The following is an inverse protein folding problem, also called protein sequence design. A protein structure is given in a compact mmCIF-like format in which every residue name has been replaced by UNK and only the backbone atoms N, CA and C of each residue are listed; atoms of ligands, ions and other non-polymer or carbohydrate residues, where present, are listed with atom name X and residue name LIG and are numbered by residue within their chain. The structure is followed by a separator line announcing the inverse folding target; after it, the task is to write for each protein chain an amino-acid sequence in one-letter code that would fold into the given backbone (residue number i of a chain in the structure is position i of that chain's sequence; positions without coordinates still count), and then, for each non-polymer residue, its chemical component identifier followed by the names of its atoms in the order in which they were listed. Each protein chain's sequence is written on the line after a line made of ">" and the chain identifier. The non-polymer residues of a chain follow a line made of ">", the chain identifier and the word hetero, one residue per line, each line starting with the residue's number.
data_IF_420973184374
#
_entry.id   IF_420973184374
#
_cell.length_a   1.000
_cell.length_b   1.000
_cell.length_c   1.000
_cell.angle_alpha   90.00
_cell.angle_beta   90.00
_cell.angle_gamma   90.00
#
_symmetry.space_group_name_H-M   'P 1'
#
loop_
_entity.id
_entity.type
_entity.pdbx_description
1 polymer ?
#
# COMPACT_ATOMS: atom_id res chain seq x y z
N UNK A 1 -41.83 12.86 -47.33
CA UNK A 1 -40.86 11.35 -47.20
C UNK A 1 -39.21 11.96 -47.11
N UNK A 2 -38.74 13.20 -47.56
CA UNK A 2 -37.16 13.16 -47.37
C UNK A 2 -36.32 13.94 -46.04
N UNK A 3 -37.25 14.18 -45.13
CA UNK A 3 -36.98 15.39 -43.68
C UNK A 3 -36.67 13.76 -42.57
N UNK A 4 -37.44 12.42 -42.79
CA UNK A 4 -36.91 11.64 -42.12
C UNK A 4 -36.00 11.08 -42.23
N UNK A 5 -35.57 10.78 -43.19
CA UNK A 5 -33.99 9.83 -43.13
C UNK A 5 -32.90 10.97 -42.87
N UNK A 6 -32.91 12.65 -42.32
CA UNK A 6 -32.10 13.36 -42.22
C UNK A 6 -32.20 13.24 -40.65
N UNK A 7 -33.02 12.72 -40.30
CA UNK A 7 -32.99 12.72 -38.51
C UNK A 7 -32.67 11.30 -38.05
N UNK A 8 -32.56 10.69 -38.81
CA UNK A 8 -31.87 9.11 -38.96
C UNK A 8 -30.65 9.08 -38.59
N UNK A 9 -29.91 10.11 -39.72
CA UNK A 9 -28.38 9.95 -40.00
C UNK A 9 -27.84 10.51 -38.81
N UNK A 10 -28.14 11.66 -38.15
CA UNK A 10 -27.97 12.28 -36.99
C UNK A 10 -27.00 11.76 -35.72
N UNK A 11 -28.30 10.67 -35.83
CA UNK A 11 -28.53 10.03 -34.22
C UNK A 11 -27.32 8.64 -34.04
N UNK A 12 -26.44 8.03 -35.47
CA UNK A 12 -25.65 7.66 -35.73
C UNK A 12 -23.98 8.17 -35.34
N UNK A 13 -24.25 9.36 -35.41
CA UNK A 13 -22.69 10.70 -35.36
C UNK A 13 -22.45 10.64 -33.93
N UNK A 14 -22.98 10.12 -32.92
CA UNK A 14 -23.18 10.01 -31.36
C UNK A 14 -21.63 9.58 -31.04
N UNK A 15 -20.41 10.45 -31.09
CA UNK A 15 -19.66 10.15 -30.49
C UNK A 15 -19.44 9.10 -28.76
N UNK A 16 -19.25 8.09 -29.14
CA UNK A 16 -19.27 7.34 -28.30
C UNK A 16 -17.97 7.32 -27.12
N UNK A 17 -18.46 7.96 -25.90
CA UNK A 17 -17.85 8.44 -24.83
C UNK A 17 -17.18 6.88 -24.60
N UNK A 18 -15.50 7.00 -25.05
CA UNK A 18 -14.92 5.78 -25.05
C UNK A 18 -14.17 5.85 -22.90
N UNK A 19 -15.10 4.88 -22.40
CA UNK A 19 -14.80 5.01 -21.16
C UNK A 19 -13.69 3.37 -21.53
N UNK A 20 -12.90 4.01 -21.79
CA UNK A 20 -11.27 3.13 -21.37
C UNK A 20 -11.56 2.49 -20.06
N UNK A 21 -11.86 1.00 -19.98
CA UNK A 21 -11.72 0.28 -18.68
C UNK A 21 -10.42 0.51 -18.21
N UNK A 22 -9.86 1.36 -17.45
CA UNK A 22 -8.55 1.32 -17.08
C UNK A 22 -8.80 0.06 -15.70
N UNK A 23 -8.33 -0.63 -16.01
CA UNK A 23 -8.62 -2.06 -15.24
C UNK A 23 -8.21 -3.15 -15.62
N UNK A 24 -7.29 -3.31 -16.64
CA UNK A 24 -6.28 -4.25 -17.68
C UNK A 24 -5.30 -4.07 -18.01
N UNK A 25 -4.21 -2.77 -17.05
CA UNK A 25 -3.49 -2.35 -16.79
C UNK A 25 -2.43 -3.56 -16.32
N UNK A 26 -2.70 -4.99 -16.78
CA UNK A 26 -1.59 -5.56 -16.08
C UNK A 26 -0.58 -5.52 -17.22
N UNK A 27 0.25 -4.72 -16.50
CA UNK A 27 1.88 -5.31 -16.66
C UNK A 27 2.99 -5.09 -16.12
N UNK A 28 2.19 -6.38 -15.58
CA UNK A 28 3.34 -7.31 -14.57
C UNK A 28 3.75 -8.30 -15.87
N UNK A 29 5.14 -8.35 -16.03
CA UNK A 29 6.03 -9.10 -17.08
C UNK A 29 5.60 -10.33 -16.53
N UNK A 30 4.70 -11.19 -18.09
CA UNK A 30 4.23 -12.61 -17.38
C UNK A 30 5.36 -13.61 -17.12
N UNK A 31 6.70 -13.13 -17.41
CA UNK A 31 7.71 -14.46 -17.06
C UNK A 31 7.76 -14.00 -15.43
N UNK A 32 7.41 -13.27 -15.37
CA UNK A 32 7.05 -12.99 -13.48
C UNK A 32 6.27 -13.88 -12.44
N UNK A 33 6.87 -15.22 -12.41
CA UNK A 33 5.66 -16.21 -11.62
C UNK A 33 6.29 -16.32 -10.22
N UNK A 34 7.77 -16.40 -9.77
CA UNK A 34 8.08 -16.40 -8.37
C UNK A 34 8.59 -15.54 -7.48
N UNK A 35 8.30 -14.92 -6.65
CA UNK A 35 8.75 -13.47 -6.31
C UNK A 35 9.43 -13.82 -4.65
N UNK A 36 10.65 -13.63 -4.80
CA UNK A 36 11.66 -13.08 -3.45
C UNK A 36 10.88 -11.79 -2.96
N UNK A 37 10.28 -12.38 -1.28
CA UNK A 37 10.24 -10.72 -0.74
C UNK A 37 11.00 -11.41 1.08
N UNK A 38 12.18 -10.96 0.86
CA UNK A 38 12.69 -11.31 2.17
C UNK A 38 12.35 -10.34 3.17
N UNK A 39 12.39 -10.85 4.51
CA UNK A 39 11.86 -9.73 5.80
C UNK A 39 12.83 -8.47 5.04
N UNK A 40 11.64 -7.25 5.51
CA UNK A 40 11.69 -6.11 5.59
C UNK A 40 13.03 -5.51 6.33
N UNK A 41 13.61 -5.18 6.14
CA UNK A 41 14.96 -4.25 7.16
C UNK A 41 14.14 -3.33 8.13
N UNK A 42 14.10 -3.04 9.31
CA UNK A 42 13.92 -1.94 10.21
C UNK A 42 14.91 -1.51 11.06
N UNK A 43 14.68 0.05 10.91
CA UNK A 43 15.67 0.85 10.87
C UNK A 43 15.16 1.90 12.41
N UNK A 44 13.52 1.50 12.93
CA UNK A 44 13.33 2.61 13.56
C UNK A 44 13.21 1.69 15.01
N UNK A 45 13.43 0.24 14.72
CA UNK A 45 13.64 -0.29 16.24
C UNK A 45 12.30 -0.81 17.20
N UNK A 46 11.06 -0.54 16.63
CA UNK A 46 9.68 -0.76 16.72
C UNK A 46 9.45 -2.18 16.45
N UNK A 47 9.45 -3.29 17.64
CA UNK A 47 9.47 -4.67 17.46
C UNK A 47 8.80 -4.74 16.85
N UNK A 48 8.67 -6.15 15.57
CA UNK A 48 7.48 -7.09 15.54
C UNK A 48 7.07 -6.21 14.35
N UNK A 49 7.26 -5.12 13.64
CA UNK A 49 6.95 -3.90 12.59
C UNK A 49 7.59 -4.49 11.41
N UNK A 50 8.30 -5.08 11.15
CA UNK A 50 9.43 -5.48 10.13
C UNK A 50 8.41 -7.01 9.89
N UNK A 51 8.13 -7.83 10.41
CA UNK A 51 7.45 -8.60 10.41
C UNK A 51 6.01 -8.26 9.83
N UNK A 52 5.51 -7.92 10.70
CA UNK A 52 3.95 -7.31 10.34
C UNK A 52 3.66 -6.86 8.99
N UNK A 53 4.30 -5.71 8.54
CA UNK A 53 4.74 -5.28 7.11
C UNK A 53 4.72 -6.44 6.25
N UNK A 54 5.93 -7.32 6.33
CA UNK A 54 6.34 -8.33 5.54
C UNK A 54 5.50 -9.46 5.14
N UNK A 55 4.59 -9.20 5.79
CA UNK A 55 3.76 -10.98 6.11
C UNK A 55 2.47 -10.28 5.42
N UNK A 56 2.20 -8.83 5.65
CA UNK A 56 0.94 -7.93 4.83
C UNK A 56 1.04 -8.20 3.30
N UNK A 57 2.40 -7.71 3.09
CA UNK A 57 2.78 -7.57 1.39
C UNK A 57 2.95 -9.35 1.03
N UNK A 58 3.03 -10.19 1.19
CA UNK A 58 3.16 -11.52 0.80
C UNK A 58 1.59 -12.39 0.75
N UNK A 59 0.87 -11.46 1.90
CA UNK A 59 -0.44 -11.97 1.80
C UNK A 59 -1.06 -11.09 0.81
N UNK A 60 -1.08 -10.01 0.10
CA UNK A 60 -1.70 -9.27 -1.03
C UNK A 60 -0.66 -9.88 -1.99
N UNK A 61 0.34 -10.45 -2.11
CA UNK A 61 0.76 -10.98 -3.59
C UNK A 61 0.21 -11.95 -3.68
N UNK A 62 -0.05 -13.12 -2.69
CA UNK A 62 -0.12 -14.51 -3.52
C UNK A 62 -2.00 -14.11 -3.48
N UNK A 63 -2.67 -13.08 -3.01
CA UNK A 63 -3.93 -12.66 -3.09
C UNK A 63 -4.11 -12.55 -4.52
N UNK A 64 -3.13 -12.46 -5.43
CA UNK A 64 -3.23 -12.08 -6.80
C UNK A 64 -3.05 -13.20 -8.02
N UNK A 65 -3.27 -14.61 -6.91
CA UNK A 65 -3.28 -15.55 -7.75
C UNK A 65 -2.17 -16.25 -8.87
N UNK A 66 -1.51 -15.20 -9.25
CA UNK A 66 -0.32 -16.02 -10.05
C UNK A 66 0.99 -16.01 -9.64
N UNK A 67 1.35 -15.68 -8.63
CA UNK A 67 3.07 -15.64 -8.03
C UNK A 67 2.92 -16.66 -7.03
N UNK A 68 4.35 -17.43 -7.25
CA UNK A 68 4.72 -18.28 -6.07
C UNK A 68 5.62 -17.49 -4.87
N UNK A 69 5.20 -16.71 -3.89
CA UNK A 69 5.87 -16.14 -2.97
C UNK A 69 6.56 -16.49 -1.70
N UNK A 70 8.11 -16.64 -1.80
CA UNK A 70 8.88 -17.13 -1.14
C UNK A 70 9.53 -16.05 -0.57
N UNK A 71 10.60 -16.39 0.96
CA UNK A 71 11.35 -15.92 1.37
C UNK A 71 12.81 -15.41 0.86
N UNK A 72 13.25 -16.60 0.29
CA UNK A 72 14.61 -16.78 -0.33
C UNK A 72 14.61 -15.34 -1.28
N UNK A 73 15.96 -15.14 -1.81
CA UNK A 73 16.96 -14.08 -2.66
C UNK A 73 16.83 -15.10 -3.78
N UNK A 74 16.87 -16.34 -4.03
CA UNK A 74 17.42 -16.73 -4.92
C UNK A 74 16.59 -17.50 -5.26
N UNK A 75 16.87 -18.46 -6.95
CA UNK A 75 15.78 -19.40 -7.75
C UNK A 75 14.70 -18.53 -7.67
N UNK A 76 14.38 -17.49 -7.57
CA UNK A 76 13.23 -16.85 -8.00
C UNK A 76 13.52 -15.65 -9.33
N UNK A 77 12.08 -15.24 -9.66
CA UNK A 77 12.36 -13.85 -11.11
C UNK A 77 12.86 -12.46 -10.77
N UNK A 78 12.00 -12.26 -9.56
CA UNK A 78 12.13 -10.78 -9.03
C UNK A 78 11.96 -11.07 -7.37
N UNK A 79 12.44 -9.71 -7.05
CA UNK A 79 12.85 -10.05 -5.52
C UNK A 79 11.93 -8.27 -4.95
N UNK A 80 11.56 -8.76 -4.32
CA UNK A 80 10.52 -7.04 -3.61
C UNK A 80 11.74 -7.29 -1.92
N UNK A 81 12.41 -5.87 -1.89
CA UNK A 81 13.13 -5.46 -1.00
C UNK A 81 13.16 -4.20 0.20
N UNK A 82 12.60 -4.44 1.12
CA UNK A 82 11.71 -2.96 1.92
C UNK A 82 12.92 -2.76 2.85
N UNK A 83 12.72 -1.61 3.16
CA UNK A 83 13.68 -1.04 4.83
C UNK A 83 12.21 0.02 5.12
N UNK A 84 12.36 -0.43 6.15
CA UNK A 84 11.19 0.51 7.58
C UNK A 84 12.34 1.62 8.04
N UNK A 85 12.12 2.83 7.20
CA UNK A 85 13.07 4.04 7.63
C UNK A 85 12.62 4.97 8.79
N UNK A 86 10.98 4.85 8.88
CA UNK A 86 10.29 5.67 9.98
C UNK A 86 9.23 5.02 10.32
N UNK A 87 9.19 5.46 11.69
CA UNK A 87 7.96 4.87 12.82
C UNK A 87 7.75 6.60 13.53
N UNK A 88 6.68 6.94 13.33
CA UNK A 88 6.55 8.12 14.12
C UNK A 88 5.27 8.07 14.75
N UNK A 89 4.70 8.43 15.89
CA UNK A 89 3.70 8.41 16.88
C UNK A 89 3.71 10.34 17.33
N UNK A 90 2.82 10.75 17.05
CA UNK A 90 1.99 12.21 17.14
C UNK A 90 0.77 12.29 17.78
N UNK A 91 0.86 13.03 18.97
CA UNK A 91 -0.49 13.39 19.32
C UNK A 91 -1.01 14.75 18.28
N UNK A 92 -2.59 14.32 18.00
CA UNK A 92 -3.04 15.15 16.80
C UNK A 92 -4.15 15.56 17.36
N UNK A 93 -4.81 14.97 18.83
CA UNK A 93 -5.97 15.55 19.32
C UNK A 93 -5.83 15.69 20.77
N UNK A 94 -6.54 17.00 21.62
CA UNK A 94 -6.78 16.68 23.05
C UNK A 94 -7.69 17.26 23.84
N UNK A 95 -7.67 16.72 24.66
CA UNK A 95 -9.37 16.87 25.67
C UNK A 95 -8.55 18.68 26.27
N UNK A 96 -9.59 19.26 26.47
CA UNK A 96 -9.19 20.51 26.90
C UNK A 96 -10.17 20.67 28.49
N UNK A 97 -9.98 21.02 29.15
CA UNK A 97 -10.58 21.27 30.47
C UNK A 97 -10.11 22.92 30.94
N UNK A 98 -11.46 23.24 30.56
CA UNK A 98 -11.41 25.01 30.72
C UNK A 98 -11.11 25.46 28.90
N UNK A 99 -9.81 26.32 28.74
CA UNK A 99 -9.38 27.23 27.99
C UNK A 99 -7.98 26.50 27.67
N UNK A 100 -7.91 25.27 28.29
CA UNK A 100 -6.44 25.03 27.91
C UNK A 100 -6.54 23.20 27.82
N UNK A 101 -5.71 22.84 26.75
CA UNK A 101 -5.46 21.85 25.94
C UNK A 101 -4.71 21.04 27.59
N UNK A 102 -4.97 20.04 28.28
CA UNK A 102 -4.56 19.60 29.30
C UNK A 102 -4.46 17.71 29.11
N UNK A 103 -4.65 16.97 27.59
CA UNK A 103 -4.44 16.04 27.50
C UNK A 103 -4.91 15.10 25.84
N UNK A 104 -3.54 14.74 25.56
CA UNK A 104 -3.50 14.21 24.25
C UNK A 104 -5.29 13.03 24.60
N UNK A 105 -5.48 13.23 22.99
CA UNK A 105 -7.12 12.70 23.08
C UNK A 105 -6.88 11.53 22.03
N UNK A 106 -6.21 12.11 20.89
CA UNK A 106 -5.69 10.85 19.75
C UNK A 106 -4.52 11.51 19.35
N UNK A 107 -3.80 10.02 18.90
CA UNK A 107 -2.84 9.89 18.48
C UNK A 107 -2.70 9.11 16.62
N UNK A 108 -1.32 10.00 15.97
CA UNK A 108 -1.00 9.40 14.36
C UNK A 108 0.28 8.73 14.80
N UNK A 109 -0.21 7.65 13.85
CA UNK A 109 1.24 6.98 13.69
C UNK A 109 1.36 7.30 12.30
N UNK A 110 2.86 7.12 11.66
CA UNK A 110 3.39 7.41 10.24
C UNK A 110 4.04 6.13 10.21
N UNK A 111 4.06 5.39 9.41
CA UNK A 111 5.06 4.92 9.14
C UNK A 111 5.54 4.69 7.53
N UNK A 112 7.13 4.92 7.35
CA UNK A 112 7.49 5.45 6.10
C UNK A 112 8.91 3.83 5.32
N UNK A 113 8.60 3.38 4.46
CA UNK A 113 9.04 2.61 3.90
C UNK A 113 10.19 2.78 2.58
N UNK A 114 11.35 2.63 2.42
CA UNK A 114 12.21 2.20 1.28
C UNK A 114 11.32 1.05 0.56
N UNK A 115 10.96 1.09 -0.34
CA UNK A 115 10.99 -0.17 -1.15
C UNK A 115 11.18 -0.32 -2.38
N UNK A 116 12.18 -1.50 -3.31
CA UNK A 116 12.36 -1.55 -4.12
C UNK A 116 11.88 -2.95 -5.15
N UNK A 117 11.30 -3.21 -6.00
CA UNK A 117 11.12 -3.87 -6.91
C UNK A 117 11.84 -4.25 -8.12
N UNK A 118 12.46 -5.21 -8.16
CA UNK A 118 13.78 -5.57 -9.40
C UNK A 118 13.17 -7.00 -9.73
N UNK A 119 13.32 -7.50 -11.19
CA UNK A 119 13.70 -8.14 -12.02
C UNK A 119 15.02 -9.26 -11.83
N UNK A 120 15.43 -10.54 -11.67
CA UNK A 120 16.48 -10.42 -11.64
C UNK A 120 17.70 -10.99 -12.90
N UNK A 121 18.35 -9.90 -12.82
CA UNK A 121 19.15 -10.45 -14.26
C UNK A 121 18.99 -8.81 -14.88
N UNK A 122 18.04 -7.64 -14.30
CA UNK A 122 17.92 -6.85 -14.79
C UNK A 122 18.65 -5.69 -13.68
N UNK A 123 19.21 -4.80 -14.47
CA UNK A 123 19.73 -3.41 -13.14
C UNK A 123 19.14 -2.61 -12.81
N UNK A 124 18.01 -2.56 -13.59
CA UNK A 124 17.11 -1.21 -13.26
C UNK A 124 15.73 -1.62 -12.70
N UNK A 125 14.97 -1.22 -11.42
CA UNK A 125 14.45 -2.04 -10.80
C UNK A 125 12.87 -1.55 -11.98
N UNK A 126 11.75 -2.55 -11.58
CA UNK A 126 10.63 -2.22 -12.06
C UNK A 126 9.63 -1.28 -11.57
N UNK A 127 9.79 -1.39 -10.73
CA UNK A 127 9.50 -0.69 -9.45
C UNK A 127 10.30 -0.17 -8.00
N UNK A 128 10.43 1.17 -7.95
CA UNK A 128 10.71 1.46 -6.52
C UNK A 128 10.03 3.02 -6.12
N UNK A 129 10.18 3.31 -4.49
CA UNK A 129 9.79 4.46 -3.92
C UNK A 129 11.30 4.72 -2.75
N UNK A 130 11.51 5.95 -2.69
CA UNK A 130 12.45 6.10 -1.50
C UNK A 130 11.71 6.74 -0.02
N UNK A 131 9.66 6.82 -0.12
CA UNK A 131 9.60 7.16 0.82
C UNK A 131 7.80 6.82 0.76
N UNK A 132 7.67 5.76 0.35
CA UNK A 132 6.65 4.81 0.49
C UNK A 132 5.40 5.09 1.90
N UNK A 133 4.55 5.87 2.17
CA UNK A 133 4.48 6.00 3.86
C UNK A 133 2.71 5.43 3.52
N UNK A 134 2.51 5.09 4.84
CA UNK A 134 0.73 5.05 5.41
C UNK A 134 0.95 6.11 6.76
N UNK A 135 -0.32 6.43 7.42
CA UNK A 135 -0.29 6.92 8.48
C UNK A 135 -2.18 6.27 8.86
N UNK A 136 -2.32 6.23 9.71
CA UNK A 136 -3.48 5.85 10.48
C UNK A 136 -3.65 6.40 11.90
N UNK A 137 -4.74 6.38 12.88
CA UNK A 137 -5.03 7.60 13.62
C UNK A 137 -5.45 6.52 15.11
N UNK A 138 -5.95 7.00 16.19
CA UNK A 138 -6.27 6.21 17.11
C UNK A 138 -6.53 6.90 18.24
N UNK A 139 -7.81 6.75 18.72
CA UNK A 139 -8.02 7.50 19.83
C UNK A 139 -7.24 7.03 21.23
N UNK A 140 -6.89 7.79 22.07
CA UNK A 140 -6.78 7.31 23.75
C UNK A 140 -8.35 7.51 24.30
N UNK A 141 -8.27 5.72 24.70
CA UNK A 141 -9.78 5.54 25.52
C UNK A 141 -9.63 5.87 27.12
N UNK A 142 -10.49 6.38 28.13
CA UNK A 142 -10.73 6.85 29.15
C UNK A 142 -9.60 5.89 29.83
N UNK A 143 -8.96 4.41 29.59
CA UNK A 143 -8.88 3.30 30.29
C UNK A 143 -6.96 3.55 29.58
N UNK A 144 -5.92 4.61 30.49
CA UNK A 144 -4.57 4.30 29.65
C UNK A 144 -4.08 3.05 29.69
N UNK A 145 -4.91 1.81 30.47
CA UNK A 145 -4.33 0.78 30.08
C UNK A 145 -4.27 0.27 28.71
N UNK A 146 -5.42 0.57 27.97
CA UNK A 146 -5.76 0.38 26.59
C UNK A 146 -4.70 0.93 25.74
N UNK A 147 -3.77 1.86 26.02
CA UNK A 147 -2.90 2.63 25.00
C UNK A 147 -1.66 1.42 23.76
N UNK A 148 -1.52 0.85 24.60
CA UNK A 148 -0.58 -0.38 24.00
C UNK A 148 -1.12 -1.38 22.75
N UNK A 149 -2.50 -1.54 23.46
CA UNK A 149 -3.38 -2.55 22.46
C UNK A 149 -4.10 -1.41 21.53
N UNK A 150 -4.18 -0.43 21.49
CA UNK A 150 -5.16 0.32 20.47
C UNK A 150 -3.80 1.08 19.47
N UNK A 151 -2.61 1.06 20.15
CA UNK A 151 -0.96 1.67 19.61
C UNK A 151 -1.08 0.06 18.39
N UNK A 152 -0.64 -1.23 18.59
CA UNK A 152 -1.24 -2.46 17.75
C UNK A 152 -1.88 -2.67 17.08
N UNK A 153 -3.06 -2.52 17.60
CA UNK A 153 -4.50 -2.47 16.90
C UNK A 153 -3.96 -1.96 15.17
N UNK A 154 -3.73 -0.35 15.76
CA UNK A 154 -3.52 0.76 14.72
C UNK A 154 -2.40 -0.34 13.91
N UNK A 155 -1.14 -0.37 14.12
CA UNK A 155 0.15 -0.74 12.93
C UNK A 155 -0.54 -2.42 12.50
N UNK A 156 -1.62 -3.28 12.81
CA UNK A 156 -2.25 -4.28 12.22
C UNK A 156 -3.01 -3.06 10.82
N UNK A 157 -3.47 -2.59 10.82
CA UNK A 157 -4.33 -1.68 10.28
C UNK A 157 -3.12 -1.44 8.77
N UNK A 158 -2.42 -0.39 9.67
CA UNK A 158 -1.63 0.33 9.17
C UNK A 158 -0.48 -0.69 7.82
N UNK A 159 -0.01 -2.03 8.50
CA UNK A 159 0.53 -3.04 7.80
C UNK A 159 0.06 -3.48 7.01
N UNK A 160 -1.85 -3.50 7.04
CA UNK A 160 -2.51 -4.25 6.17
C UNK A 160 -2.97 -3.25 4.58
N UNK A 161 -3.43 -2.38 5.33
CA UNK A 161 -3.15 -1.15 3.87
C UNK A 161 -1.67 -0.29 3.66
N UNK A 162 -0.83 -0.69 4.11
CA UNK A 162 0.80 -0.19 3.71
C UNK A 162 1.10 -1.38 2.36
N UNK A 163 0.61 -2.92 2.75
CA UNK A 163 0.99 -3.90 1.97
C UNK A 163 0.09 -4.13 0.72
N UNK A 164 -1.46 -3.77 0.80
CA UNK A 164 -2.46 -3.68 0.07
C UNK A 164 -1.86 -2.58 -1.35
N UNK A 165 -1.85 -1.23 -0.95
CA UNK A 165 -0.96 0.06 -1.55
C UNK A 165 0.15 -0.16 -1.88
N UNK A 166 0.95 -0.99 -1.39
CA UNK A 166 1.98 -1.14 -2.09
C UNK A 166 2.37 -2.01 -3.35
N UNK A 167 1.35 -3.22 -3.51
CA UNK A 167 1.19 -4.25 -4.10
C UNK A 167 0.54 -3.91 -5.33
N UNK A 168 -0.44 -3.03 -5.15
CA UNK A 168 -0.71 -2.37 -5.90
C UNK A 168 0.12 -1.42 -6.80
N UNK A 169 0.98 -0.28 -6.14
CA UNK A 169 1.43 0.58 -6.99
C UNK A 169 2.98 -0.11 -7.78
N UNK A 170 3.43 -1.21 -6.76
CA UNK A 170 4.12 -2.48 -7.77
C UNK A 170 3.41 -2.85 -9.20
N UNK A 171 2.49 -3.10 -8.99
CA UNK A 171 1.76 -4.29 -10.31
C UNK A 171 0.88 -3.40 -10.98
N UNK A 172 0.37 -1.91 -10.79
CA UNK A 172 -0.11 -1.25 -11.57
C UNK A 172 0.32 -0.07 -12.04
N UNK A 173 1.83 0.47 -11.60
CA UNK A 173 2.43 1.54 -11.85
C UNK A 173 2.63 2.30 -13.68
N UNK A 174 2.17 1.28 -14.68
CA UNK A 174 2.27 1.02 -15.91
C UNK A 174 1.24 1.75 -17.04
#
# INVERSE_FOLDING_TARGET
>A
MRGTAALLALVLAAPGCGYALVGKGITSDPSIRRIGVPLFKDRTGKGGLDQKITARVVEELLKRGRFTVVQETTGVDAIVEGEITSYTTTPVGFTTTGATPTQASRYAINVTAKVVYRKIGQKEPIWQSEMFSYRDEYDMGEDPGTFFDREDQTIDRIAQAFGKNLVAAMLEAF
#
